data_IF_649296717335
#
_entry.id   IF_649296717335
#
_cell.length_a   1.000
_cell.length_b   1.000
_cell.length_c   1.000
_cell.angle_alpha   90.00
_cell.angle_beta   90.00
_cell.angle_gamma   90.00
#
_symmetry.space_group_name_H-M   'P 1'
#
loop_
_entity.id
_entity.type
_entity.pdbx_description
1 polymer ?
#
# COMPACT_ATOMS: atom_id res chain seq x y z
N UNK A 1 20.42 -12.67 -0.50
CA UNK A 1 20.11 -12.61 0.97
C UNK A 1 20.66 -11.82 1.85
N UNK A 2 20.61 -11.01 2.44
CA UNK A 2 21.05 -10.00 3.08
C UNK A 2 21.09 -10.17 4.69
N UNK A 3 21.82 -11.29 5.07
CA UNK A 3 22.24 -11.36 5.93
C UNK A 3 21.93 -12.06 7.31
N UNK A 4 20.01 -11.94 7.59
CA UNK A 4 19.55 -12.70 8.32
C UNK A 4 19.24 -13.86 8.77
N UNK A 5 19.09 -14.32 10.07
CA UNK A 5 18.79 -16.02 10.21
C UNK A 5 17.61 -16.40 9.69
N UNK A 6 18.04 -17.49 9.49
CA UNK A 6 16.53 -18.11 8.61
C UNK A 6 15.58 -18.05 9.05
N UNK A 7 15.09 -18.39 10.47
CA UNK A 7 13.96 -18.68 11.65
C UNK A 7 13.21 -17.09 11.66
N UNK A 8 14.09 -16.10 10.91
CA UNK A 8 13.76 -14.89 10.87
C UNK A 8 13.27 -14.28 9.58
N UNK A 9 13.66 -14.83 8.66
CA UNK A 9 14.06 -14.54 7.20
C UNK A 9 12.43 -15.13 6.55
N UNK A 10 11.81 -15.72 7.36
CA UNK A 10 10.57 -15.94 6.92
C UNK A 10 9.56 -15.01 7.29
N UNK A 11 8.99 -14.87 8.72
CA UNK A 11 7.59 -14.21 9.12
C UNK A 11 8.47 -12.47 9.16
N UNK A 12 9.45 -12.15 8.91
CA UNK A 12 9.63 -10.73 8.59
C UNK A 12 10.46 -10.13 7.52
N UNK A 13 11.40 -10.80 6.92
CA UNK A 13 11.40 -10.56 5.18
C UNK A 13 10.58 -10.79 4.01
N UNK A 14 9.98 -11.85 4.48
CA UNK A 14 9.06 -12.76 3.29
C UNK A 14 7.30 -12.36 4.26
N UNK A 15 7.07 -12.07 5.49
CA UNK A 15 5.83 -12.16 5.95
C UNK A 15 5.51 -10.64 5.97
N UNK A 16 6.04 -9.76 6.26
CA UNK A 16 5.99 -8.34 6.81
C UNK A 16 5.83 -7.33 5.15
N UNK A 17 6.36 -7.79 4.22
CA UNK A 17 5.75 -7.17 2.88
C UNK A 17 4.57 -7.87 2.72
N UNK A 18 4.42 -8.72 2.25
CA UNK A 18 2.70 -9.84 2.11
C UNK A 18 1.67 -9.09 3.31
N UNK A 19 1.70 -8.75 4.22
CA UNK A 19 0.95 -7.91 5.34
C UNK A 19 1.22 -6.46 4.71
N UNK A 20 1.85 -5.73 4.47
CA UNK A 20 1.97 -4.66 3.91
C UNK A 20 1.25 -4.51 2.78
N UNK A 21 1.08 -5.09 1.76
CA UNK A 21 0.45 -5.18 0.36
C UNK A 21 -1.14 -5.68 1.16
N UNK A 22 -1.69 -6.27 2.11
CA UNK A 22 -2.83 -7.02 2.20
C UNK A 22 -3.19 -5.42 2.81
N UNK A 23 -2.41 -4.79 3.48
CA UNK A 23 -3.02 -3.24 4.24
C UNK A 23 -3.20 -2.54 3.22
N UNK A 24 -2.54 -1.91 2.48
CA UNK A 24 -3.21 -1.49 0.54
C UNK A 24 -3.96 -2.13 0.45
N UNK A 25 -4.50 -3.43 0.08
CA UNK A 25 -5.72 -4.01 -0.57
C UNK A 25 -6.60 -3.09 0.42
N UNK A 26 -6.60 -2.98 1.88
CA UNK A 26 -8.20 -2.93 3.07
C UNK A 26 -8.33 -1.86 2.33
N UNK A 27 -7.26 -0.25 2.48
CA UNK A 27 -7.18 0.78 2.46
C UNK A 27 -8.03 1.23 1.08
N UNK A 28 -7.75 -0.03 0.23
CA UNK A 28 -8.79 0.38 -1.42
C UNK A 28 -10.09 0.26 -1.76
N UNK A 29 -10.61 -0.66 -0.46
CA UNK A 29 -11.70 -0.37 -0.29
C UNK A 29 -12.75 0.57 0.13
N UNK A 30 -12.18 1.68 0.99
CA UNK A 30 -12.40 2.86 1.49
C UNK A 30 -12.17 3.92 0.89
N UNK A 31 -11.06 4.00 0.05
CA UNK A 31 -10.28 4.96 -0.43
C UNK A 31 -10.65 5.93 -1.01
N UNK A 32 -11.28 6.98 -0.82
CA UNK A 32 -12.03 8.22 -1.68
C UNK A 32 -11.01 9.07 -2.89
N UNK A 33 -11.37 8.65 -4.11
CA UNK A 33 -10.58 8.68 -5.34
C UNK A 33 -10.51 9.78 -5.52
N UNK A 34 -11.85 10.70 -5.83
CA UNK A 34 -13.19 11.78 -6.40
C UNK A 34 -13.52 12.60 -5.02
N UNK A 35 -13.18 13.70 -4.52
CA UNK A 35 -13.90 14.83 -3.42
C UNK A 35 -14.48 16.40 -4.19
N UNK A 36 -15.41 16.61 -3.72
CA UNK A 36 -16.40 17.61 -4.27
C UNK A 36 -16.35 18.84 -3.15
N UNK A 37 -15.46 20.01 -3.54
CA UNK A 37 -15.14 21.16 -2.93
C UNK A 37 -16.24 22.55 -3.54
N UNK A 38 -17.29 22.49 -3.37
CA UNK A 38 -18.05 23.89 -3.99
C UNK A 38 -18.01 23.66 -5.49
N UNK A 39 -17.65 24.31 -5.97
CA UNK A 39 -17.85 23.95 -7.41
C UNK A 39 -16.84 23.54 -8.20
N UNK A 40 -15.97 22.46 -7.40
CA UNK A 40 -15.12 21.61 -8.05
C UNK A 40 -15.08 20.55 -7.87
N UNK A 41 -14.14 19.76 -8.59
CA UNK A 41 -13.97 18.37 -8.44
C UNK A 41 -12.50 18.15 -8.14
N UNK A 42 -12.04 17.33 -7.34
CA UNK A 42 -10.60 16.68 -6.69
C UNK A 42 -10.50 15.52 -7.17
N UNK A 43 -9.69 15.06 -7.68
CA UNK A 43 -8.94 13.81 -8.21
C UNK A 43 -7.78 13.59 -7.51
N UNK A 44 -7.88 12.46 -7.66
CA UNK A 44 -6.45 11.70 -7.05
C UNK A 44 -5.58 10.82 -8.10
N UNK A 45 -5.27 10.79 -9.23
CA UNK A 45 -4.35 10.12 -9.85
C UNK A 45 -3.89 9.42 -9.29
N UNK A 46 -3.11 8.38 -10.17
CA UNK A 46 -1.65 7.58 -10.23
C UNK A 46 -0.66 8.98 -10.80
N UNK A 47 0.44 9.02 -9.78
CA UNK A 47 1.68 10.19 -10.25
C UNK A 47 2.23 9.04 -11.95
N UNK A 48 2.27 7.91 -12.26
CA UNK A 48 2.89 7.00 -13.50
C UNK A 48 3.57 6.42 -12.74
N UNK A 49 5.12 6.35 -13.60
CA UNK A 49 6.40 5.66 -13.13
C UNK A 49 6.55 5.29 -11.74
N UNK A 50 6.89 4.67 -11.00
CA UNK A 50 7.42 4.62 -9.67
C UNK A 50 8.07 3.41 -9.63
#
# INVERSE_FOLDING_TARGET
EVGMPVGMANPIQAGLPIQSVANFIKILDDYDWEDHLGNSDIIKEPVGVV
#
